data_IF_533039653381
#
_entry.id   IF_533039653381
#
_cell.length_a   1.000
_cell.length_b   1.000
_cell.length_c   1.000
_cell.angle_alpha   90.00
_cell.angle_beta   90.00
_cell.angle_gamma   90.00
#
_symmetry.space_group_name_H-M   'P 1'
#
loop_
_entity.id
_entity.type
_entity.pdbx_description
1 polymer ?
#
# COMPACT_ATOMS: atom_id res chain seq x y z
N UNK A 1 31.12 32.81 23.16
CA UNK A 1 29.66 32.14 22.50
C UNK A 1 28.67 32.38 23.51
N UNK A 2 27.54 33.54 23.91
CA UNK A 2 27.31 33.61 24.56
C UNK A 2 25.79 32.64 24.10
N UNK A 3 25.30 31.66 25.49
CA UNK A 3 24.26 30.57 25.40
C UNK A 3 23.11 31.92 25.52
N UNK A 4 22.04 31.45 24.77
CA UNK A 4 20.48 32.06 24.47
C UNK A 4 19.91 31.86 25.90
N UNK A 5 20.15 32.53 27.04
CA UNK A 5 18.89 32.48 27.94
C UNK A 5 17.81 32.15 27.43
N UNK A 6 17.50 30.99 27.46
CA UNK A 6 16.02 30.26 27.79
C UNK A 6 14.99 30.91 28.52
N UNK A 7 13.89 31.81 27.71
CA UNK A 7 13.02 32.78 28.58
C UNK A 7 12.27 32.04 29.25
N UNK A 8 11.78 32.33 30.26
CA UNK A 8 10.79 31.14 31.43
C UNK A 8 8.93 31.37 30.48
N UNK A 9 8.91 29.86 30.54
CA UNK A 9 7.17 30.29 29.52
C UNK A 9 6.50 31.12 30.31
N UNK A 10 5.52 31.86 30.07
CA UNK A 10 4.55 32.72 30.76
C UNK A 10 2.97 31.79 31.15
N UNK A 11 2.61 31.87 32.38
CA UNK A 11 1.95 31.27 32.96
C UNK A 11 0.68 30.94 32.12
N UNK A 12 0.22 32.13 31.16
CA UNK A 12 -0.80 31.50 29.75
C UNK A 12 0.08 30.12 29.00
N UNK A 13 0.88 30.51 28.10
CA UNK A 13 1.97 29.71 27.65
C UNK A 13 2.02 27.82 28.50
N UNK A 14 2.38 28.31 29.62
CA UNK A 14 2.17 26.48 30.69
C UNK A 14 0.41 26.33 30.96
N UNK A 15 -0.16 27.35 31.00
CA UNK A 15 -1.93 26.35 31.11
C UNK A 15 -2.60 25.81 29.68
N UNK A 16 -2.04 26.44 28.78
CA UNK A 16 -2.13 26.41 27.45
C UNK A 16 -1.14 24.53 27.15
N UNK A 17 -0.33 24.87 27.30
CA UNK A 17 0.66 23.53 26.78
C UNK A 17 -0.13 22.06 28.32
N UNK A 18 -0.38 22.44 29.31
CA UNK A 18 -1.56 21.54 30.26
C UNK A 18 -2.86 21.40 29.52
N UNK A 19 -3.72 22.48 29.18
CA UNK A 19 -5.11 21.77 28.46
C UNK A 19 -4.73 21.06 27.28
N UNK A 20 -3.31 21.24 26.33
CA UNK A 20 -3.41 20.82 25.17
C UNK A 20 -2.85 19.39 25.13
N UNK A 21 -2.19 19.15 26.91
CA UNK A 21 -1.76 17.36 26.99
C UNK A 21 -3.01 17.07 27.72
N UNK A 22 -4.21 17.73 28.39
CA UNK A 22 -5.35 16.86 29.16
C UNK A 22 -6.12 16.64 27.69
N UNK A 23 -6.37 17.50 26.47
CA UNK A 23 -7.06 16.88 25.37
C UNK A 23 -6.68 15.92 24.53
N UNK A 24 -4.81 15.88 24.73
CA UNK A 24 -4.51 14.20 23.76
C UNK A 24 -4.24 13.14 24.19
N UNK A 25 -4.68 13.62 25.62
CA UNK A 25 -4.83 12.06 26.93
C UNK A 25 -6.39 11.82 26.51
N UNK A 26 -7.13 12.90 26.56
CA UNK A 26 -8.44 11.98 25.98
C UNK A 26 -9.05 11.47 25.15
N UNK A 27 -8.20 12.39 23.94
CA UNK A 27 -8.06 11.82 22.69
C UNK A 27 -7.55 10.40 22.59
N UNK A 28 -6.53 10.26 23.19
CA UNK A 28 -6.13 8.94 22.83
C UNK A 28 -7.12 7.60 23.74
N UNK A 29 -7.80 7.87 24.46
CA UNK A 29 -8.70 6.87 25.02
C UNK A 29 -9.27 6.03 24.23
N UNK A 30 -9.89 6.49 23.12
CA UNK A 30 -10.41 6.17 21.72
C UNK A 30 -9.12 5.30 20.33
N UNK A 31 -9.54 4.10 20.01
CA UNK A 31 -8.64 3.35 19.01
C UNK A 31 -8.45 4.57 18.01
N UNK A 32 -9.95 5.44 17.19
CA UNK A 32 -9.54 5.93 16.46
C UNK A 32 -9.22 7.56 16.56
N UNK A 33 -9.17 7.65 18.32
CA UNK A 33 -8.36 8.84 18.39
C UNK A 33 -6.65 8.84 18.76
N UNK A 34 -6.43 7.74 19.05
CA UNK A 34 -4.97 7.42 18.88
C UNK A 34 -4.56 7.14 17.67
N UNK A 35 -5.12 6.92 16.53
CA UNK A 35 -5.15 6.85 15.07
C UNK A 35 -4.45 8.30 14.68
N UNK A 36 -5.57 8.64 14.74
CA UNK A 36 -5.50 10.42 14.85
C UNK A 36 -4.37 11.59 15.37
N UNK A 37 -4.08 10.95 16.61
CA UNK A 37 -3.10 11.42 17.26
C UNK A 37 -2.09 11.24 16.87
N UNK A 38 -1.55 10.14 16.61
CA UNK A 38 -0.04 9.77 15.66
C UNK A 38 0.03 9.98 14.83
N UNK A 39 -1.25 10.78 13.89
CA UNK A 39 -1.06 10.87 12.57
C UNK A 39 -0.80 9.92 11.64
N UNK A 40 -1.65 8.59 11.74
CA UNK A 40 -1.76 7.68 10.94
C UNK A 40 -2.24 8.08 9.52
N UNK A 41 -3.67 8.72 9.15
CA UNK A 41 -4.07 9.23 8.95
C UNK A 41 -3.78 10.45 7.78
N UNK A 42 -2.56 10.62 8.38
CA UNK A 42 -2.33 12.23 7.98
C UNK A 42 -1.81 11.99 6.13
N UNK A 43 -1.80 12.78 5.66
CA UNK A 43 -1.38 12.65 4.07
C UNK A 43 -0.39 12.09 3.84
N UNK A 44 0.72 12.49 5.03
CA UNK A 44 2.35 12.19 4.81
C UNK A 44 2.91 10.95 5.03
N UNK A 45 1.76 10.07 5.81
CA UNK A 45 1.97 8.59 6.16
C UNK A 45 1.09 7.64 5.03
N UNK A 46 -0.23 8.19 4.62
CA UNK A 46 -0.50 8.10 3.58
C UNK A 46 0.43 7.63 2.11
N UNK A 47 0.92 9.13 2.34
CA UNK A 47 1.50 8.90 0.66
C UNK A 47 2.97 7.90 1.20
N UNK A 48 3.82 7.61 2.43
CA UNK A 48 4.86 6.68 2.40
C UNK A 48 4.21 5.23 2.25
N UNK A 49 2.92 5.26 3.11
CA UNK A 49 2.12 3.35 2.73
C UNK A 49 2.16 3.45 1.63
N UNK A 50 1.72 4.37 0.62
CA UNK A 50 1.14 4.19 -1.26
C UNK A 50 2.97 3.66 -1.64
N UNK A 51 3.74 4.25 -1.38
CA UNK A 51 5.10 4.75 -1.94
C UNK A 51 5.71 3.29 -1.54
N UNK A 52 5.91 2.64 0.16
CA UNK A 52 6.40 1.59 -0.11
C UNK A 52 5.64 0.71 -0.76
N UNK A 53 4.14 0.06 -0.68
CA UNK A 53 3.22 -0.76 -1.35
C UNK A 53 3.70 -0.62 -2.89
N UNK A 54 3.83 0.75 -3.48
CA UNK A 54 4.16 0.62 -4.78
C UNK A 54 5.70 0.10 -5.31
N UNK A 55 6.93 0.21 -4.41
CA UNK A 55 8.28 -0.35 -4.41
C UNK A 55 8.08 -2.03 -4.44
N UNK A 56 6.98 -2.22 -3.49
CA UNK A 56 7.10 -3.83 -2.94
C UNK A 56 6.27 -4.47 -4.05
N UNK A 57 5.53 -3.98 -4.54
CA UNK A 57 4.76 -4.51 -5.99
C UNK A 57 5.48 -4.34 -7.49
N UNK A 58 6.34 -3.35 -7.40
CA UNK A 58 7.15 -2.86 -8.41
C UNK A 58 6.44 -2.33 -9.13
N UNK A 59 5.02 -1.46 -9.16
CA UNK A 59 3.56 -0.36 -10.02
C UNK A 59 4.36 0.91 -10.02
N UNK A 60 3.60 2.17 -10.82
CA UNK A 60 3.85 3.50 -11.08
C UNK A 60 4.16 3.57 -9.13
N UNK A 61 4.53 5.00 -9.49
CA UNK A 61 4.84 5.85 -8.62
C UNK A 61 3.40 6.51 -7.73
N UNK A 62 2.74 6.79 -6.43
CA UNK A 62 1.64 7.18 -6.32
C UNK A 62 1.42 8.60 -6.35
N UNK A 63 0.34 9.03 -6.45
CA UNK A 63 -0.39 10.80 -7.02
C UNK A 63 0.04 11.13 -5.65
N UNK A 64 0.27 12.42 -5.85
CA UNK A 64 0.43 13.08 -4.64
C UNK A 64 -0.81 13.17 -3.79
N UNK A 65 -0.67 12.95 -2.37
CA UNK A 65 -1.86 12.53 -1.36
C UNK A 65 -2.31 14.25 -1.11
N UNK A 66 -3.20 14.47 -0.93
CA UNK A 66 -3.80 16.12 0.00
C UNK A 66 -4.50 15.79 0.80
N UNK A 67 -4.90 16.86 1.61
CA UNK A 67 -6.05 16.30 2.71
C UNK A 67 -7.62 15.56 2.33
N UNK A 68 -7.59 16.08 1.20
CA UNK A 68 -8.71 15.43 0.66
C UNK A 68 -8.26 14.16 -0.91
N UNK A 69 -9.48 13.02 -0.94
CA UNK A 69 -8.91 12.01 -2.35
C UNK A 69 -9.41 13.09 -3.26
N UNK A 70 -8.31 12.82 -3.71
CA UNK A 70 -8.66 13.21 -5.46
C UNK A 70 -8.96 12.34 -6.72
N UNK A 71 -9.44 12.65 -7.46
CA UNK A 71 -9.90 11.74 -8.37
C UNK A 71 -8.43 10.58 -8.89
N UNK A 72 -7.40 11.36 -8.98
CA UNK A 72 -6.03 10.90 -9.44
C UNK A 72 -5.44 9.65 -8.06
N UNK A 73 -5.80 10.09 -7.40
CA UNK A 73 -5.88 9.14 -5.51
C UNK A 73 -6.71 7.73 -5.93
N UNK A 74 -7.72 8.05 -6.14
CA UNK A 74 -8.78 7.26 -6.54
C UNK A 74 -8.94 6.42 -7.31
N UNK A 75 -8.40 6.79 -8.58
CA UNK A 75 -8.15 6.28 -9.98
C UNK A 75 -7.16 5.19 -9.54
N UNK A 76 -5.65 5.79 -8.70
CA UNK A 76 -4.78 5.03 -8.56
C UNK A 76 -5.15 3.60 -7.89
N UNK A 77 -5.75 3.57 -6.42
CA UNK A 77 -5.93 2.81 -5.53
C UNK A 77 -6.98 2.06 -6.33
N UNK A 78 -7.74 2.40 -7.14
CA UNK A 78 -9.15 1.39 -8.13
C UNK A 78 -8.01 0.57 -9.10
N UNK A 79 -6.90 0.95 -10.02
CA UNK A 79 -6.41 0.51 -10.84
C UNK A 79 -5.54 -0.77 -9.99
N UNK A 80 -5.02 -0.50 -9.16
CA UNK A 80 -4.11 -1.47 -8.23
C UNK A 80 -5.20 -1.88 -7.08
N UNK A 81 -6.42 -2.20 -7.35
CA UNK A 81 -6.75 -2.52 -6.15
C UNK A 81 -6.29 -2.68 -4.49
N UNK A 82 -6.08 -1.45 -4.28
CA UNK A 82 -5.40 -0.68 -3.10
C UNK A 82 -6.65 -0.55 -2.05
N UNK A 83 -6.90 -1.59 -1.16
CA UNK A 83 -7.91 -1.01 -0.12
C UNK A 83 -7.55 -0.09 0.68
N UNK A 84 -8.42 1.10 0.80
CA UNK A 84 -8.96 2.21 1.33
C UNK A 84 -8.52 1.96 3.12
N UNK A 85 -9.37 0.89 3.51
CA UNK A 85 -9.32 0.51 4.66
C UNK A 85 -7.13 0.59 5.21
N UNK A 86 -7.12 -0.10 4.55
CA UNK A 86 -5.62 -0.36 4.78
C UNK A 86 -4.99 1.08 4.44
N UNK A 87 -5.17 1.95 2.71
CA UNK A 87 -4.73 2.93 2.84
C UNK A 87 -4.78 3.99 3.85
N UNK A 88 -6.21 4.41 4.60
CA UNK A 88 -6.46 5.42 5.70
C UNK A 88 -5.91 4.82 6.68
N UNK A 89 -6.01 3.63 7.02
CA UNK A 89 -5.91 3.46 8.40
C UNK A 89 -4.43 2.48 9.01
N UNK A 90 -4.17 1.91 8.34
CA UNK A 90 -3.15 0.79 8.14
C UNK A 90 -3.57 -0.46 8.58
N UNK A 91 -5.08 -0.09 8.20
CA UNK A 91 -5.72 -1.98 8.54
C UNK A 91 -4.67 -2.83 8.55
N UNK A 92 -3.88 -3.56 8.68
CA UNK A 92 -3.66 -5.51 8.88
C UNK A 92 -4.69 -6.32 7.83
N UNK A 93 -6.14 -6.09 8.60
CA UNK A 93 -6.72 -7.01 7.66
C UNK A 93 -7.12 -6.76 6.49
N UNK A 94 -7.56 -5.22 6.23
CA UNK A 94 -7.32 -4.83 4.91
C UNK A 94 -6.14 -5.17 3.88
N UNK A 95 -5.07 -5.33 4.32
CA UNK A 95 -3.57 -5.58 4.07
C UNK A 95 -3.70 -6.44 3.72
N UNK A 96 -4.08 -7.76 4.47
CA UNK A 96 -3.79 -9.27 4.29
C UNK A 96 -5.11 -9.35 2.91
N UNK A 97 -6.11 -8.88 3.18
CA UNK A 97 -7.22 -9.11 2.14
C UNK A 97 -6.46 -9.01 0.51
N UNK A 98 -6.09 -7.81 0.65
CA UNK A 98 -5.65 -7.08 -0.53
C UNK A 98 -4.43 -8.20 -1.03
N UNK A 99 -3.63 -8.22 -0.16
CA UNK A 99 -2.54 -8.94 -1.08
C UNK A 99 -2.66 -10.83 -0.99
N UNK A 100 -3.51 -11.40 -0.21
CA UNK A 100 -3.89 -12.86 -1.15
C UNK A 100 -5.22 -12.71 -2.32
N UNK A 101 -5.89 -11.37 -2.39
CA UNK A 101 -6.77 -11.59 -3.55
C UNK A 101 -5.22 -11.37 -4.84
N UNK A 102 -4.37 -10.39 -4.61
CA UNK A 102 -3.50 -10.18 -5.62
C UNK A 102 -2.67 -11.80 -5.53
N UNK A 103 -2.43 -12.39 -4.77
CA UNK A 103 -1.71 -13.67 -4.79
C UNK A 103 -2.44 -14.29 -5.73
N UNK A 104 -4.08 -14.51 -5.61
CA UNK A 104 -4.66 -15.58 -6.11
C UNK A 104 -4.81 -15.12 -7.42
N UNK A 105 -4.76 -13.88 -7.78
CA UNK A 105 -5.05 -13.43 -8.84
C UNK A 105 -3.88 -13.49 -10.15
N UNK A 106 -2.37 -13.64 -9.37
CA UNK A 106 -1.03 -14.05 -9.90
C UNK A 106 -1.25 -15.35 -10.14
N UNK A 107 -1.76 -16.23 -9.28
CA UNK A 107 -1.62 -17.72 -8.80
C UNK A 107 -2.58 -18.61 -10.33
N UNK A 108 -3.59 -17.49 -10.48
CA UNK A 108 -4.85 -17.88 -11.27
C UNK A 108 -3.94 -18.64 -12.48
N UNK A 109 -3.88 -20.03 -12.39
CA UNK A 109 -3.60 -20.96 -13.93
C UNK A 109 -4.45 -20.02 -14.84
N UNK A 110 -3.72 -19.28 -16.09
CA UNK A 110 -4.57 -19.28 -16.74
C UNK A 110 -5.03 -20.47 -17.42
N UNK A 111 -6.79 -20.38 -17.77
CA UNK A 111 -7.55 -21.41 -18.10
C UNK A 111 -6.88 -21.65 -19.50
N UNK A 112 -7.00 -23.63 -19.53
CA UNK A 112 -6.45 -24.39 -20.40
C UNK A 112 -7.04 -23.36 -21.86
N UNK A 113 -7.91 -22.58 -22.30
CA UNK A 113 -8.69 -22.09 -23.19
C UNK A 113 -7.36 -20.69 -23.47
N UNK A 114 -7.18 -19.99 -22.23
CA UNK A 114 -6.50 -19.01 -22.70
C UNK A 114 -4.48 -19.20 -22.58
N UNK A 115 -4.48 -20.20 -22.26
CA UNK A 115 -3.13 -20.58 -22.75
C UNK A 115 -2.61 -21.05 -23.99
N UNK A 116 -3.93 -21.76 -24.95
CA UNK A 116 -4.05 -22.11 -26.39
C UNK A 116 -4.56 -20.65 -27.11
N UNK A 117 -5.34 -19.74 -26.77
CA UNK A 117 -5.40 -18.80 -27.15
C UNK A 117 -3.67 -17.90 -27.48
N UNK A 118 -3.45 -18.14 -26.43
CA UNK A 118 -1.90 -17.27 -26.50
C UNK A 118 -0.88 -17.86 -26.94
N UNK A 119 -1.26 -18.98 -27.12
CA UNK A 119 0.03 -20.02 -28.07
C UNK A 119 -0.15 -19.83 -29.52
N UNK A 120 -1.55 -19.36 -30.07
CA UNK A 120 -1.87 -19.49 -30.65
C UNK A 120 -1.32 -18.08 -31.73
N UNK A 121 -0.94 -16.82 -30.77
CA UNK A 121 -0.41 -15.64 -31.30
C UNK A 121 0.99 -15.68 -31.02
N UNK A 122 1.73 -16.65 -30.72
CA UNK A 122 3.60 -17.06 -30.70
C UNK A 122 3.82 -16.80 -32.53
N UNK A 123 4.58 -16.49 -33.03
CA UNK A 123 5.01 -17.03 -33.87
C UNK A 123 5.70 -18.51 -34.17
N UNK A 124 5.95 -18.98 -35.25
CA UNK A 124 6.16 -20.18 -35.14
C UNK A 124 7.30 -20.55 -34.77
N UNK A 125 8.60 -19.75 -35.05
CA UNK A 125 9.63 -20.12 -34.06
C UNK A 125 9.57 -19.80 -32.21
N UNK A 126 9.13 -19.40 -32.02
CA UNK A 126 8.32 -19.25 -30.35
C UNK A 126 7.41 -20.29 -29.94
N UNK A 127 6.44 -20.55 -30.96
CA UNK A 127 5.43 -21.56 -30.94
C UNK A 127 6.79 -23.27 -30.46
N UNK A 128 7.95 -23.09 -32.02
CA UNK A 128 8.86 -24.15 -31.43
C UNK A 128 9.66 -24.48 -30.22
N UNK A 129 9.87 -22.95 -29.43
CA UNK A 129 10.70 -23.16 -28.62
C UNK A 129 9.75 -23.61 -27.17
N UNK A 130 8.70 -22.72 -27.16
CA UNK A 130 7.47 -23.02 -26.06
C UNK A 130 7.04 -24.62 -26.21
N UNK A 131 6.82 -25.44 -27.19
CA UNK A 131 6.87 -27.06 -27.72
C UNK A 131 8.02 -27.54 -27.04
N UNK A 132 9.31 -27.47 -27.68
CA UNK A 132 10.48 -28.01 -26.66
C UNK A 132 10.60 -28.06 -25.18
N UNK A 133 10.29 -26.95 -24.67
CA UNK A 133 10.42 -26.57 -22.85
C UNK A 133 9.31 -27.37 -22.75
N UNK A 134 7.97 -27.59 -22.79
CA UNK A 134 6.88 -28.44 -22.50
C UNK A 134 7.40 -29.67 -22.35
N UNK A 135 8.02 -30.24 -23.72
CA UNK A 135 8.34 -31.82 -23.74
C UNK A 135 9.69 -32.30 -22.47
N UNK A 136 10.54 -31.08 -22.46
CA UNK A 136 11.70 -31.32 -21.91
C UNK A 136 11.08 -31.56 -20.13
N UNK A 137 10.26 -30.38 -19.47
CA UNK A 137 9.42 -30.55 -18.68
C UNK A 137 8.77 -31.83 -18.42
N UNK A 138 7.83 -32.08 -19.49
CA UNK A 138 7.37 -33.50 -19.25
C UNK A 138 8.16 -34.71 -18.83
N UNK A 139 9.34 -34.76 -19.97
CA UNK A 139 10.26 -36.07 -19.90
C UNK A 139 11.27 -36.37 -18.24
N UNK A 140 11.41 -34.76 -17.79
CA UNK A 140 11.69 -34.65 -16.36
C UNK A 140 10.86 -35.31 -15.06
N UNK A 141 9.36 -34.88 -15.61
CA UNK A 141 8.24 -35.37 -14.74
C UNK A 141 8.70 -36.52 -14.59
N UNK A 142 8.18 -37.64 -15.63
CA UNK A 142 8.13 -38.77 -15.58
C UNK A 142 9.32 -39.81 -15.26
N UNK A 143 10.33 -39.33 -14.69
CA UNK A 143 11.79 -40.03 -14.43
C UNK A 143 11.53 -40.04 -12.51
#
# INVERSE_FOLDING_TARGET
>A
MARAKQKQPSRRAITRRRNAAKRLRKRRETALGRLSSDGASSSRHIARRLQWLANDWGIEAPPKVGPTMSEALAGYCNRHRISYDWMLTGSLSGLKQMVDARRTRLAAVPSPSALVAKYAQLTPEHQAIVTAEIRRILAERDQ
#
